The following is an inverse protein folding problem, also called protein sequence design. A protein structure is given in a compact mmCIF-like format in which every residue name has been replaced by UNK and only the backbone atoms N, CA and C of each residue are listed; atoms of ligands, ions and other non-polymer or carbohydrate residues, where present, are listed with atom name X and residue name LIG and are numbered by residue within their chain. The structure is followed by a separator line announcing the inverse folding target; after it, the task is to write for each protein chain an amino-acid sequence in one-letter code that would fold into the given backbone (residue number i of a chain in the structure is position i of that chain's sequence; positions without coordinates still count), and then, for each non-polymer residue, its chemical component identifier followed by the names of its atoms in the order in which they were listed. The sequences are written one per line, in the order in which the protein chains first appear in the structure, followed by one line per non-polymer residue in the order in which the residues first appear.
data_IF_117525120646
#
_entry.id   IF_117525120646
#
_cell.length_a   1.000
_cell.length_b   1.000
_cell.length_c   1.000
_cell.angle_alpha   90.00
_cell.angle_beta   90.00
_cell.angle_gamma   90.00
#
_symmetry.space_group_name_H-M   'P 1'
#
loop_
_entity.id
_entity.type
_entity.pdbx_description
1 polymer ?
#
# COMPACT_ATOMS: atom_id res chain seq x y z
N UNK A 1 22.85 23.49 45.74
CA UNK A 1 22.75 22.62 44.67
C UNK A 1 23.57 21.70 45.00
N UNK A 2 22.88 20.09 45.16
CA UNK A 2 23.93 19.23 44.90
C UNK A 2 24.24 19.06 43.86
N UNK A 3 25.25 19.15 43.62
CA UNK A 3 25.77 18.75 41.62
C UNK A 3 25.59 17.39 41.37
N UNK A 4 24.97 17.15 40.23
CA UNK A 4 25.05 15.85 39.73
C UNK A 4 25.89 14.69 39.72
N UNK A 5 26.01 13.63 40.17
CA UNK A 5 27.52 12.90 40.21
C UNK A 5 27.98 12.38 38.96
N UNK A 6 29.03 12.34 38.80
CA UNK A 6 29.44 11.79 37.42
C UNK A 6 28.88 10.36 37.17
N UNK A 7 28.96 9.40 38.30
CA UNK A 7 27.99 7.72 38.22
C UNK A 7 26.70 8.43 38.06
N UNK A 8 26.18 8.91 38.08
CA UNK A 8 24.75 8.68 37.86
C UNK A 8 24.25 9.20 36.64
N UNK A 9 25.39 10.35 36.00
CA UNK A 9 25.23 10.69 34.21
C UNK A 9 25.89 9.39 33.36
N UNK A 10 26.44 8.73 33.56
CA UNK A 10 26.91 7.33 33.09
C UNK A 10 26.20 6.24 33.44
N UNK A 11 25.63 6.18 34.19
CA UNK A 11 24.37 4.45 34.54
C UNK A 11 22.82 5.52 33.27
N UNK A 12 22.79 6.92 33.75
CA UNK A 12 21.94 7.71 32.48
C UNK A 12 22.38 7.20 31.03
N UNK A 13 23.68 7.59 30.29
CA UNK A 13 23.79 7.44 29.00
C UNK A 13 24.12 5.74 28.72
N UNK A 14 24.11 4.79 29.67
CA UNK A 14 24.32 3.20 29.77
C UNK A 14 22.33 2.83 29.22
N UNK A 15 21.96 3.16 30.22
CA UNK A 15 20.56 2.95 30.06
C UNK A 15 19.83 3.90 28.66
N UNK A 16 20.17 4.84 28.32
CA UNK A 16 19.64 5.23 26.88
C UNK A 16 20.35 4.34 25.91
N UNK A 17 21.54 4.38 26.27
CA UNK A 17 22.16 3.15 24.67
C UNK A 17 21.57 2.19 24.78
N UNK A 18 20.99 1.07 25.55
CA UNK A 18 20.10 -0.10 25.52
C UNK A 18 19.02 -0.02 25.53
N UNK A 19 18.20 1.20 25.77
CA UNK A 19 17.02 1.33 25.19
C UNK A 19 16.43 1.75 23.94
N UNK A 20 17.68 2.60 23.07
CA UNK A 20 17.92 2.99 21.88
C UNK A 20 18.05 2.22 21.23
N UNK A 21 18.77 1.30 21.30
CA UNK A 21 18.84 -0.33 20.25
C UNK A 21 17.79 -0.94 20.41
N UNK A 22 17.10 -1.37 21.79
CA UNK A 22 15.94 -2.21 21.55
C UNK A 22 14.96 -1.47 20.74
N UNK A 23 14.65 -0.05 21.20
CA UNK A 23 13.90 1.04 20.29
C UNK A 23 13.95 0.85 18.79
N UNK A 24 15.29 0.85 18.31
CA UNK A 24 15.59 0.91 16.84
C UNK A 24 15.18 -0.32 16.24
N UNK A 25 15.32 -1.04 16.60
CA UNK A 25 14.82 -2.69 16.01
C UNK A 25 12.95 -2.74 15.62
N UNK A 26 12.92 -2.43 17.11
CA UNK A 26 11.02 -2.01 17.14
C UNK A 26 10.85 -0.96 16.35
N UNK A 27 11.29 -0.13 15.91
CA UNK A 27 10.87 1.27 14.88
C UNK A 27 10.93 0.54 13.19
N UNK A 28 11.60 -0.23 12.72
CA UNK A 28 11.65 -0.93 11.71
C UNK A 28 9.90 -1.44 11.04
N UNK A 29 9.28 -2.05 12.61
CA UNK A 29 8.31 -3.32 12.20
C UNK A 29 6.99 -2.13 12.14
N UNK A 30 7.22 -1.53 13.23
CA UNK A 30 6.01 0.32 13.03
C UNK A 30 6.50 1.12 11.88
N UNK A 31 7.32 0.80 11.10
CA UNK A 31 7.45 1.82 9.99
C UNK A 31 7.01 1.44 9.04
N UNK A 32 7.03 0.12 8.64
CA UNK A 32 6.12 -1.10 8.07
C UNK A 32 4.81 -0.86 7.98
N UNK A 33 4.20 -0.61 9.01
CA UNK A 33 2.85 -1.27 9.75
C UNK A 33 2.12 0.25 9.47
N UNK A 34 2.71 1.33 9.77
CA UNK A 34 2.54 2.67 9.27
C UNK A 34 2.35 2.74 7.59
N UNK A 35 3.26 2.76 6.91
CA UNK A 35 3.48 2.26 5.52
C UNK A 35 2.20 1.99 4.82
N UNK A 36 1.66 0.58 5.75
CA UNK A 36 1.01 -0.54 4.92
C UNK A 36 -0.34 0.27 5.25
N UNK A 37 -0.74 1.04 6.07
CA UNK A 37 -2.08 1.48 6.73
C UNK A 37 -1.41 3.38 5.85
N UNK A 38 -0.68 4.07 5.74
CA UNK A 38 -1.00 4.88 4.57
C UNK A 38 -1.29 4.60 3.64
N UNK A 39 -0.84 3.74 2.71
CA UNK A 39 -1.45 3.02 1.75
C UNK A 39 -2.80 2.42 1.52
N UNK A 40 -3.49 2.15 2.54
CA UNK A 40 -4.62 1.69 2.68
C UNK A 40 -5.31 2.89 2.82
N UNK A 41 -5.23 4.10 3.68
CA UNK A 41 -5.65 5.70 3.37
C UNK A 41 -5.55 6.13 2.06
N UNK A 42 -5.04 6.00 1.52
CA UNK A 42 -4.62 6.47 -0.11
C UNK A 42 -5.32 6.23 -1.15
N UNK A 43 -5.39 4.42 -0.52
CA UNK A 43 -6.71 4.06 -2.13
C UNK A 43 -7.92 4.01 -1.41
N UNK A 44 -8.34 4.04 0.00
CA UNK A 44 -9.55 4.06 0.45
C UNK A 44 -9.95 5.76 -0.03
N UNK A 45 -9.23 6.76 -0.21
CA UNK A 45 -9.02 8.31 -0.73
C UNK A 45 -10.09 8.12 -2.39
N UNK A 46 -8.58 7.15 -2.80
CA UNK A 46 -8.72 6.88 -4.34
C UNK A 46 -10.37 6.40 -4.77
N UNK A 47 -10.80 5.27 -3.98
CA UNK A 47 -11.88 4.74 -4.27
C UNK A 47 -13.18 5.73 -3.78
N UNK A 48 -13.01 6.56 -2.96
CA UNK A 48 -14.27 7.43 -2.40
C UNK A 48 -13.94 8.65 -3.39
N UNK A 49 -12.96 9.22 -3.90
CA UNK A 49 -12.83 10.53 -5.06
C UNK A 49 -13.38 9.81 -6.38
N UNK A 50 -13.29 8.55 -6.77
CA UNK A 50 -13.65 7.84 -7.93
C UNK A 50 -15.53 7.92 -8.25
N UNK A 51 -16.32 7.65 -7.16
CA UNK A 51 -17.36 7.28 -6.49
C UNK A 51 -17.55 9.02 -6.48
N UNK A 52 -17.57 10.20 -5.72
CA UNK A 52 -18.10 11.11 -5.77
C UNK A 52 -17.98 12.06 -6.97
N UNK A 53 -16.69 12.01 -7.78
CA UNK A 53 -16.60 12.97 -9.20
C UNK A 53 -17.65 12.26 -9.71
N UNK A 54 -18.15 11.08 -10.21
CA UNK A 54 -19.13 10.62 -11.19
C UNK A 54 -20.47 11.24 -10.40
N UNK A 55 -20.54 11.10 -9.17
CA UNK A 55 -22.22 11.91 -8.81
C UNK A 55 -22.11 13.06 -8.57
N UNK A 56 -20.94 13.60 -8.79
CA UNK A 56 -20.69 15.16 -8.99
C UNK A 56 -21.05 15.45 -10.77
N UNK A 57 -20.66 14.59 -11.04
CA UNK A 57 -20.85 15.09 -12.94
C UNK A 57 -22.08 14.42 -13.34
N UNK A 58 -23.12 13.40 -12.27
CA UNK A 58 -24.51 13.23 -12.53
C UNK A 58 -25.31 13.84 -12.75
N UNK A 59 -24.95 14.99 -10.96
CA UNK A 59 -25.75 16.00 -10.77
C UNK A 59 -25.68 17.34 -11.42
N UNK A 60 -24.30 17.11 -12.76
CA UNK A 60 -24.22 18.36 -13.66
C UNK A 60 -24.97 17.95 -14.83
N UNK A 61 -25.65 16.90 -15.04
CA UNK A 61 -26.22 16.18 -16.18
C UNK A 61 -25.55 15.52 -16.83
N UNK A 62 -24.38 15.55 -17.37
CA UNK A 62 -23.61 14.28 -17.36
C UNK A 62 -23.64 13.06 -17.28
N UNK A 63 -23.11 12.04 -18.72
CA UNK A 63 -23.37 10.50 -18.38
C UNK A 63 -22.72 9.91 -17.39
N UNK A 64 -21.78 10.45 -16.29
CA UNK A 64 -21.02 10.20 -15.37
C UNK A 64 -20.15 8.77 -15.50
N UNK A 65 -18.80 9.30 -16.09
CA UNK A 65 -18.04 8.51 -16.71
C UNK A 65 -16.78 8.44 -15.52
N UNK A 66 -16.52 7.27 -14.96
CA UNK A 66 -15.29 7.42 -14.18
C UNK A 66 -13.96 7.65 -14.92
N UNK A 67 -12.77 8.52 -14.03
CA UNK A 67 -11.87 9.40 -14.73
C UNK A 67 -10.40 7.73 -15.19
N UNK A 68 -10.27 8.25 -16.23
CA UNK A 68 -9.62 6.93 -17.16
C UNK A 68 -8.09 6.67 -16.28
N UNK A 69 -7.47 7.78 -15.23
CA UNK A 69 -6.59 7.65 -14.44
C UNK A 69 -7.25 7.79 -13.36
N UNK A 70 -7.10 7.19 -12.16
CA UNK A 70 -7.65 7.10 -10.77
C UNK A 70 -7.08 8.21 -9.78
N UNK A 71 -6.01 8.92 -10.28
CA UNK A 71 -5.49 10.26 -9.05
C UNK A 71 -5.88 11.36 -9.55
N UNK A 72 -6.50 11.61 -10.80
CA UNK A 72 -7.50 12.75 -11.55
C UNK A 72 -8.16 12.78 -10.22
N UNK A 73 -8.54 14.31 -10.04
CA UNK A 73 -9.82 15.18 -9.43
C UNK A 73 -9.28 14.81 -7.88
N UNK A 74 -8.41 14.23 -7.42
CA UNK A 74 -8.11 13.94 -5.98
C UNK A 74 -8.04 15.91 -5.30
N UNK A 75 -8.75 15.99 -4.11
CA UNK A 75 -8.49 16.89 -3.52
C UNK A 75 -6.98 17.71 -2.74
N UNK A 76 -6.34 16.52 -2.88
CA UNK A 76 -4.78 16.34 -2.06
C UNK A 76 -4.22 15.08 -3.22
N UNK A 77 -3.77 14.98 -3.83
CA UNK A 77 -2.56 14.07 -4.51
C UNK A 77 -1.66 12.94 -3.78
N UNK A 78 -1.22 12.24 -3.78
CA UNK A 78 -0.17 11.49 -2.78
C UNK A 78 0.90 11.92 -2.87
N UNK A 79 2.00 11.96 -2.17
CA UNK A 79 3.27 12.26 -1.91
C UNK A 79 4.42 11.36 -2.68
N UNK A 80 4.94 11.84 -3.68
CA UNK A 80 5.44 10.90 -4.74
C UNK A 80 4.72 10.35 -5.74
N UNK A 81 3.34 10.66 -5.97
CA UNK A 81 3.01 10.40 -7.41
C UNK A 81 3.31 11.41 -8.65
N UNK A 82 3.30 10.48 -9.14
CA UNK A 82 4.36 10.96 -10.86
C UNK A 82 3.14 10.92 -12.06
N UNK A 83 2.74 11.77 -12.15
CA UNK A 83 1.67 11.86 -13.50
C UNK A 83 2.35 11.50 -14.88
N UNK A 84 3.61 12.21 -15.13
CA UNK A 84 4.44 11.48 -16.31
C UNK A 84 5.01 10.29 -16.20
N UNK A 85 5.30 9.68 -15.35
CA UNK A 85 5.53 8.14 -15.33
C UNK A 85 4.35 7.16 -15.84
N UNK A 86 4.91 6.48 -16.89
CA UNK A 86 3.90 5.03 -17.17
C UNK A 86 4.51 4.31 -17.58
N UNK A 87 5.29 3.78 -16.59
CA UNK A 87 6.24 2.67 -16.59
C UNK A 87 5.71 1.98 -14.69
N UNK A 88 5.74 1.01 -14.85
CA UNK A 88 6.14 0.28 -13.45
C UNK A 88 6.79 0.54 -12.42
N UNK A 89 7.13 0.81 -11.25
CA UNK A 89 8.18 1.18 -10.45
C UNK A 89 9.64 -0.55 -11.15
N UNK A 90 10.58 -0.29 -10.73
CA UNK A 90 11.62 -0.93 -10.93
C UNK A 90 11.93 -1.99 -9.36
N UNK A 91 11.78 -1.70 -8.16
CA UNK A 91 12.18 -1.96 -6.89
C UNK A 91 13.80 -1.50 -6.59
N UNK A 92 14.19 -0.59 -7.66
CA UNK A 92 15.77 0.15 -7.03
C UNK A 92 15.53 1.33 -6.05
N UNK A 93 16.13 1.74 -5.93
CA UNK A 93 16.39 3.27 -4.45
C UNK A 93 15.72 4.33 -5.18
N UNK A 94 15.97 4.33 -6.63
CA UNK A 94 15.37 5.72 -7.13
C UNK A 94 13.81 5.73 -7.44
N UNK A 95 13.17 4.80 -7.21
CA UNK A 95 11.61 4.78 -7.06
C UNK A 95 11.03 4.57 -5.94
N UNK A 96 11.73 4.85 -4.79
CA UNK A 96 11.11 4.85 -3.35
C UNK A 96 9.95 5.70 -3.01
N UNK A 97 9.06 5.31 -2.57
CA UNK A 97 8.05 6.17 -2.36
C UNK A 97 6.95 6.95 -3.24
N UNK A 98 7.55 6.05 -4.67
CA UNK A 98 7.03 6.50 -6.09
C UNK A 98 5.31 6.14 -6.16
N UNK A 99 4.18 6.61 -6.28
CA UNK A 99 2.78 6.33 -6.90
C UNK A 99 3.27 6.35 -8.06
N UNK A 100 2.41 5.67 -8.87
CA UNK A 100 2.37 5.66 -10.35
C UNK A 100 0.91 4.83 -10.77
N UNK A 101 0.11 5.67 -12.04
CA UNK A 101 -0.76 4.76 -12.34
C UNK A 101 -0.12 4.63 -13.71
N UNK A 102 -0.53 3.47 -14.11
CA UNK A 102 0.02 2.93 -15.59
C UNK A 102 -1.37 1.71 -16.20
N UNK A 103 -1.40 2.78 -17.37
CA UNK A 103 -2.54 2.31 -18.13
C UNK A 103 -1.68 0.95 -18.82
N UNK A 104 -3.33 0.13 -19.03
CA UNK A 104 -3.31 -1.26 -20.01
C UNK A 104 -3.25 -2.21 -18.79
N UNK A 105 -3.82 -3.29 -19.91
CA UNK A 105 -3.96 -4.68 -19.36
C UNK A 105 -2.65 -5.46 -18.92
N UNK A 106 -1.89 -5.25 -19.18
CA UNK A 106 -0.17 -5.98 -19.13
C UNK A 106 -0.19 -6.18 -17.79
N UNK A 107 -0.87 -7.08 -17.56
CA UNK A 107 -0.90 -8.28 -16.06
C UNK A 107 -1.86 -8.89 -15.76
N UNK A 108 -2.50 -9.54 -14.75
CA UNK A 108 -3.49 -10.55 -14.45
C UNK A 108 -4.68 -9.80 -14.77
N UNK A 109 -5.35 -10.49 -15.75
CA UNK A 109 -7.03 -10.18 -15.84
C UNK A 109 -7.93 -11.11 -14.00
N UNK A 110 -7.87 -10.56 -13.21
CA UNK A 110 -8.78 -10.36 -11.48
C UNK A 110 -9.91 -11.16 -12.45
N UNK A 111 -10.59 -12.02 -11.60
CA UNK A 111 -12.24 -12.41 -11.83
C UNK A 111 -12.87 -11.07 -10.69
N UNK A 112 -13.96 -11.16 -10.86
CA UNK A 112 -14.43 -10.29 -9.90
C UNK A 112 -14.68 -10.50 -9.00
N UNK A 113 -14.91 -11.77 -8.58
CA UNK A 113 -14.43 -12.33 -7.20
C UNK A 113 -12.85 -12.26 -6.69
N UNK A 114 -11.80 -12.35 -7.64
CA UNK A 114 -10.71 -11.63 -6.74
C UNK A 114 -10.51 -10.18 -6.95
N UNK A 115 -11.27 -9.65 -7.43
CA UNK A 115 -11.19 -7.88 -7.80
C UNK A 115 -11.70 -7.84 -6.14
N UNK A 116 -12.61 -8.42 -5.77
CA UNK A 116 -13.49 -8.66 -4.17
C UNK A 116 -14.66 -7.38 -4.24
N UNK A 117 -15.52 -8.05 -5.58
CA UNK A 117 -16.16 -6.87 -6.08
C UNK A 117 -17.52 -8.09 -6.47
N UNK A 118 -18.78 -7.78 -6.07
CA UNK A 118 -20.21 -8.52 -6.20
C UNK A 118 -20.80 -8.05 -7.77
N UNK A 119 -20.15 -7.18 -8.53
CA UNK A 119 -20.04 -7.17 -9.75
C UNK A 119 -20.14 -8.46 -11.00
N UNK A 120 -21.04 -8.67 -11.84
CA UNK A 120 -20.45 -10.03 -12.35
C UNK A 120 -19.32 -9.53 -14.02
N UNK A 121 -18.80 -8.30 -13.84
CA UNK A 121 -17.51 -8.11 -14.52
C UNK A 121 -16.53 -6.95 -13.95
N UNK A 122 -15.64 -7.67 -13.94
CA UNK A 122 -14.29 -6.36 -13.67
C UNK A 122 -13.52 -6.62 -14.64
N UNK A 123 -12.96 -5.50 -15.29
CA UNK A 123 -12.30 -5.75 -16.94
C UNK A 123 -10.78 -4.40 -16.16
N UNK A 124 -9.62 -5.22 -16.13
CA UNK A 124 -8.34 -4.39 -15.74
C UNK A 124 -8.35 -3.07 -16.72
N UNK A 125 -8.24 -1.60 -16.49
CA UNK A 125 -7.96 -0.76 -17.22
C UNK A 125 -6.64 -0.31 -17.20
N UNK A 126 -5.72 -0.65 -16.29
CA UNK A 126 -4.40 -0.41 -15.68
C UNK A 126 -4.24 -0.98 -14.34
N UNK A 127 -2.71 0.02 -13.70
CA UNK A 127 -2.85 -0.67 -12.70
C UNK A 127 -2.08 0.90 -12.04
N UNK A 128 -2.61 0.57 -10.04
CA UNK A 128 -1.80 1.37 -9.01
C UNK A 128 -0.42 1.18 -8.82
N UNK A 129 0.64 1.69 -8.70
CA UNK A 129 1.34 0.77 -8.06
C UNK A 129 2.12 2.05 -6.86
N UNK A 130 2.69 1.54 -6.29
CA UNK A 130 3.49 2.02 -4.87
C UNK A 130 4.34 1.07 -4.86
N UNK A 131 5.71 1.85 -5.11
CA UNK A 131 6.99 1.21 -4.23
C UNK A 131 7.52 1.83 -3.10
N UNK A 132 7.66 1.42 -1.80
CA UNK A 132 7.41 1.35 -0.40
C UNK A 132 9.16 1.89 -0.53
N UNK A 133 9.82 2.18 0.42
CA UNK A 133 11.18 2.92 0.78
C UNK A 133 12.20 1.55 1.15
N UNK A 134 11.31 0.12 1.43
CA UNK A 134 11.96 -0.40 1.48
C UNK A 134 12.15 -1.49 0.15
N UNK A 135 11.91 -1.08 -0.58
CA UNK A 135 11.69 -1.36 -2.60
C UNK A 135 10.87 -2.02 -2.60
N UNK A 136 9.95 -2.73 -1.65
CA UNK A 136 8.80 -3.75 -1.70
C UNK A 136 7.94 -2.63 -2.79
N UNK A 137 7.23 -3.63 -3.80
CA UNK A 137 6.50 -3.12 -4.88
C UNK A 137 4.78 -3.46 -4.77
N UNK A 138 4.16 -2.97 -4.51
CA UNK A 138 2.62 -2.96 -4.28
C UNK A 138 1.69 -2.54 -5.53
N UNK A 139 0.60 -3.18 -5.84
CA UNK A 139 -0.11 -2.46 -7.31
C UNK A 139 -1.60 -3.25 -6.87
N UNK A 140 -2.53 -2.10 -7.61
CA UNK A 140 -4.23 -2.45 -7.88
C UNK A 140 -4.74 -2.18 -9.08
N UNK A 141 -5.29 -3.49 -8.72
CA UNK A 141 -5.83 -3.26 -10.88
C UNK A 141 -6.88 -2.52 -10.86
N UNK A 142 -6.67 -1.78 -11.54
CA UNK A 142 -8.17 -0.26 -12.06
C UNK A 142 -8.95 -0.26 -12.62
N UNK A 143 -10.36 -0.61 -12.71
CA UNK A 143 -11.62 -0.98 -13.71
C UNK A 143 -12.06 0.42 -14.13
N UNK A 144 -11.45 0.94 -15.17
CA UNK A 144 -12.15 2.39 -15.55
C UNK A 144 -13.68 2.25 -15.41
N UNK A 145 -14.17 1.41 -16.11
CA UNK A 145 -15.49 0.73 -16.58
C UNK A 145 -16.75 0.73 -15.43
N UNK A 146 -16.43 0.19 -14.35
CA UNK A 146 -17.20 0.47 -13.07
C UNK A 146 -16.62 0.95 -12.24
N UNK A 147 -15.41 1.71 -11.94
CA UNK A 147 -15.25 2.79 -11.05
C UNK A 147 -14.62 1.97 -9.63
N UNK A 148 -14.05 0.26 -10.06
CA UNK A 148 -13.37 -0.37 -9.21
C UNK A 148 -11.64 -0.49 -8.88
N UNK A 149 -11.57 -0.40 -7.66
CA UNK A 149 -10.11 -0.71 -7.24
C UNK A 149 -9.79 -1.67 -6.67
N UNK A 150 -9.06 -2.96 -7.25
CA UNK A 150 -8.84 -4.19 -6.62
C UNK A 150 -8.19 -4.21 -5.32
N UNK A 151 -8.39 -5.48 -4.08
CA UNK A 151 -7.58 -5.79 -3.69
C UNK A 151 -6.15 -5.37 -4.00
N UNK A 152 -5.14 -5.08 -2.75
CA UNK A 152 -3.66 -4.42 -2.37
C UNK A 152 -3.02 -6.69 -3.22
N UNK A 153 -2.70 -6.29 -4.29
CA UNK A 153 -1.44 -7.34 -4.59
C UNK A 153 0.09 -7.27 -4.59
N UNK A 154 0.97 -7.72 -4.13
CA UNK A 154 2.13 -7.86 -3.58
C UNK A 154 2.87 -7.80 -5.20
N UNK A 155 3.36 -7.04 -5.65
CA UNK A 155 4.26 -7.58 -7.43
C UNK A 155 5.57 -7.98 -6.64
N UNK A 156 6.44 -7.34 -5.94
CA UNK A 156 7.57 -7.50 -5.44
C UNK A 156 8.20 -7.29 -4.11
N UNK A 157 8.55 -7.99 -3.49
CA UNK A 157 9.29 -8.10 -1.84
C UNK A 157 10.84 -7.54 -2.01
N UNK A 158 11.42 -6.91 -1.24
CA UNK A 158 12.69 -6.67 -1.26
C UNK A 158 13.04 -7.60 0.37
N UNK A 159 14.27 -7.88 0.06
CA UNK A 159 14.75 -8.99 0.80
C UNK A 159 14.54 -8.70 2.46
N UNK A 160 14.83 -7.18 3.12
CA UNK A 160 14.21 -6.83 4.46
C UNK A 160 13.12 -7.18 4.61
N UNK A 161 11.78 -6.53 3.31
CA UNK A 161 10.83 -7.06 3.93
C UNK A 161 10.27 -8.66 4.31
N UNK A 162 11.17 -9.90 3.58
CA UNK A 162 11.23 -11.29 3.70
C UNK A 162 11.73 -11.52 5.24
N UNK A 163 12.81 -11.03 5.33
CA UNK A 163 13.59 -11.14 6.43
C UNK A 163 12.63 -10.82 7.69
N UNK A 164 12.11 -9.45 7.57
CA UNK A 164 11.18 -9.32 8.77
C UNK A 164 10.15 -10.10 8.97
N UNK A 165 9.16 -10.44 7.76
CA UNK A 165 8.24 -11.15 7.41
C UNK A 165 8.51 -12.66 7.96
N UNK A 166 9.85 -13.42 8.14
CA UNK A 166 10.15 -14.68 8.44
C UNK A 166 10.68 -14.29 10.16
N UNK A 167 10.99 -13.23 10.54
CA UNK A 167 10.84 -12.91 12.18
C UNK A 167 9.76 -12.87 12.46
N UNK A 168 8.80 -11.99 11.75
CA UNK A 168 7.33 -11.59 12.61
C UNK A 168 6.48 -13.40 12.76
N UNK A 169 7.30 -14.26 11.96
CA UNK A 169 6.02 -15.59 11.89
C UNK A 169 7.07 -16.49 13.23
N UNK A 170 8.06 -15.97 13.57
CA UNK A 170 9.03 -16.86 14.66
C UNK A 170 8.73 -16.30 15.91
N UNK A 171 8.49 -15.03 15.61
CA UNK A 171 7.59 -14.48 17.25
C UNK A 171 6.06 -14.54 17.37
N UNK A 172 5.06 -15.68 16.25
CA UNK A 172 3.79 -15.83 16.26
C UNK A 172 3.53 -14.06 15.65
N UNK A 173 3.31 -13.73 14.65
CA UNK A 173 3.42 -12.21 14.03
C UNK A 173 2.29 -12.60 13.23
N UNK A 174 1.50 -11.82 12.33
CA UNK A 174 1.06 -11.66 11.52
C UNK A 174 1.32 -11.07 10.27
N UNK A 175 1.78 -12.03 9.41
CA UNK A 175 2.42 -11.45 8.24
C UNK A 175 1.62 -10.43 7.49
N UNK A 176 2.02 -9.34 6.44
CA UNK A 176 1.02 -8.82 5.20
C UNK A 176 0.30 -9.67 4.70
N UNK A 177 0.86 -10.68 4.04
CA UNK A 177 0.19 -11.56 3.34
C UNK A 177 -0.41 -12.68 4.10
N UNK A 178 -0.41 -12.85 5.11
CA UNK A 178 -1.32 -13.43 5.88
C UNK A 178 -2.80 -12.92 5.79
N UNK A 179 -2.48 -11.30 6.70
CA UNK A 179 -3.62 -10.92 6.62
C UNK A 179 -4.05 -10.39 5.40
N UNK A 180 -4.10 -10.35 4.83
CA UNK A 180 -4.38 -9.88 2.71
C UNK A 180 -5.32 -11.59 2.89
N UNK A 181 -4.19 -12.47 3.14
CA UNK A 181 -5.18 -13.74 2.45
C UNK A 181 -6.33 -13.90 3.34
N UNK A 182 -6.59 -13.58 4.57
CA UNK A 182 -7.61 -14.03 5.75
C UNK A 182 -8.70 -12.85 5.31
N UNK A 183 -8.53 -11.60 5.00
CA UNK A 183 -9.41 -10.83 4.12
C UNK A 183 -10.18 -11.19 3.01
N UNK A 184 -9.21 -11.43 1.76
CA UNK A 184 -10.23 -12.45 0.97
C UNK A 184 -11.15 -13.77 1.34
N UNK A 185 -12.49 -13.53 0.64
CA UNK A 185 -13.15 -14.38 1.29
C UNK A 185 -12.69 -15.94 0.98
N UNK A 186 -12.96 -16.68 1.67
CA UNK A 186 -12.66 -18.27 2.11
C UNK A 186 -13.76 -18.95 0.64
N UNK A 187 -13.40 -19.34 -0.68
CA UNK A 187 -14.01 -19.59 -1.91
C UNK A 187 -13.02 -19.80 -3.12
N UNK A 188 -11.23 -19.27 -3.30
CA UNK A 188 -10.92 -19.93 -3.84
C UNK A 188 -9.75 -20.69 -4.37
N UNK A 189 -9.62 -22.19 -3.09
CA UNK A 189 -9.17 -23.09 -3.28
C UNK A 189 -9.98 -23.91 -3.17
N UNK A 190 -10.86 -23.99 -4.83
CA UNK A 190 -11.06 -25.48 -4.92
C UNK A 190 -10.79 -25.51 -6.04
N UNK A 191 -10.08 -27.05 -6.37
CA UNK A 191 -9.72 -28.16 -7.27
C UNK A 191 -8.08 -27.46 -8.20
N UNK A 192 -7.44 -28.43 -7.63
CA UNK A 192 -6.20 -29.02 -8.61
C UNK A 192 -6.99 -29.89 -8.84
#
# INVERSE_FOLDING_TARGET
QQGFTFIELVLVIVMIGILSSIAAQKMISVAEDVAIAAEDATVETLRKNITSGVSESMFKGDPGKFPDDPFINLGRTPEGYNRRRSIRPTGDPVDDGLWVYVPGSSGINLTPEEAGTTLSSFTTSGFVYHQRNDHTVVKWAYDSINGLISPKIIESESDLKRQLDLEKKLRGEETEKEKARRLQPEGATGVK
#
